data_IF_589848504874
#
_entry.id   IF_589848504874
#
_cell.length_a   1.000
_cell.length_b   1.000
_cell.length_c   1.000
_cell.angle_alpha   90.00
_cell.angle_beta   90.00
_cell.angle_gamma   90.00
#
_symmetry.space_group_name_H-M   'P 1'
#
loop_
_entity.id
_entity.type
_entity.pdbx_description
1 polymer ?
#
# COMPACT_ATOMS: atom_id res chain seq x y z
N UNK A 1 -25.58 -9.12 24.91
CA UNK A 1 -25.13 -7.49 24.50
C UNK A 1 -23.30 -7.90 24.65
N UNK A 2 -22.48 -7.94 23.23
CA UNK A 2 -21.61 -7.97 23.50
C UNK A 2 -20.94 -6.68 23.37
N UNK A 3 -20.33 -5.97 24.19
CA UNK A 3 -19.55 -4.62 24.45
C UNK A 3 -18.45 -4.48 23.51
N UNK A 4 -18.56 -3.64 22.95
CA UNK A 4 -17.19 -3.72 21.72
C UNK A 4 -16.27 -2.52 22.26
N UNK A 5 -15.25 -3.09 22.97
CA UNK A 5 -14.33 -2.39 22.98
C UNK A 5 -13.64 -2.05 21.64
N UNK A 6 -12.81 -0.71 21.37
CA UNK A 6 -11.83 -0.34 20.34
C UNK A 6 -10.91 -1.45 20.65
N UNK A 7 -10.54 -2.74 20.09
CA UNK A 7 -9.16 -3.06 19.82
C UNK A 7 -8.15 -2.96 19.37
N UNK A 8 -7.25 -1.73 19.86
CA UNK A 8 -6.20 -0.98 19.26
C UNK A 8 -5.22 -2.24 19.01
N UNK A 9 -5.23 -2.49 17.59
CA UNK A 9 -3.96 -3.26 17.64
C UNK A 9 -3.43 -2.77 17.24
N UNK A 10 -1.79 -3.48 17.63
CA UNK A 10 -0.46 -2.57 17.39
C UNK A 10 -0.31 -3.29 15.77
N UNK A 11 -0.72 -3.82 15.66
CA UNK A 11 -0.40 -3.88 14.01
C UNK A 11 -1.42 -4.84 13.19
N UNK A 12 -1.72 -3.98 11.97
CA UNK A 12 -2.45 -4.87 10.56
C UNK A 12 -2.75 -6.11 11.07
N UNK A 13 -3.95 -6.89 10.02
CA UNK A 13 -3.97 -7.71 10.13
C UNK A 13 -2.55 -9.18 9.01
N UNK A 14 -2.07 -8.07 8.75
CA UNK A 14 -0.68 -8.53 7.86
C UNK A 14 0.36 -7.89 8.73
N UNK A 15 0.34 -8.22 10.23
CA UNK A 15 1.51 -7.37 10.76
C UNK A 15 2.26 -6.17 10.76
N UNK A 16 1.54 -5.26 10.45
CA UNK A 16 2.17 -4.33 9.79
C UNK A 16 2.04 -2.88 10.58
N UNK A 17 2.69 -2.00 11.37
CA UNK A 17 2.18 -0.92 12.24
C UNK A 17 0.97 -0.30 11.62
N UNK A 18 -0.05 -0.35 12.95
CA UNK A 18 -1.12 0.19 12.17
C UNK A 18 -1.32 1.68 12.95
N UNK A 19 -1.91 2.61 11.83
CA UNK A 19 -1.54 4.08 12.12
C UNK A 19 -2.27 4.55 13.81
N UNK A 20 -3.13 3.61 14.39
CA UNK A 20 -3.41 3.86 15.60
C UNK A 20 -2.99 3.32 16.66
N UNK A 21 -1.93 2.62 16.53
CA UNK A 21 -1.01 1.63 17.10
C UNK A 21 -0.60 2.66 18.23
N UNK A 22 0.04 4.17 17.14
CA UNK A 22 0.80 5.06 19.00
C UNK A 22 0.46 6.11 18.30
N UNK A 23 -0.74 6.56 18.70
CA UNK A 23 -1.16 8.20 19.47
C UNK A 23 -0.54 8.85 20.15
N UNK A 24 0.04 8.15 21.25
CA UNK A 24 0.70 8.40 22.20
C UNK A 24 1.98 8.76 22.28
N UNK A 25 3.16 8.62 21.12
CA UNK A 25 3.77 8.92 21.08
C UNK A 25 4.71 10.12 20.17
N UNK A 26 3.63 10.88 19.75
CA UNK A 26 3.96 12.60 19.25
C UNK A 26 4.47 12.51 17.77
N UNK A 27 4.55 11.38 16.76
CA UNK A 27 5.73 11.26 16.11
C UNK A 27 4.21 10.95 14.46
N UNK A 28 4.23 12.14 13.71
CA UNK A 28 3.35 11.57 12.51
C UNK A 28 4.29 10.91 11.59
N UNK A 29 3.30 10.18 11.24
CA UNK A 29 3.85 8.72 10.37
C UNK A 29 2.95 9.04 8.82
N UNK A 30 3.35 7.98 8.05
CA UNK A 30 3.27 8.52 6.46
C UNK A 30 2.05 7.37 6.54
N UNK A 31 0.77 7.56 6.24
CA UNK A 31 0.42 6.52 5.91
C UNK A 31 0.18 5.96 4.62
N UNK A 32 0.45 4.36 3.96
CA UNK A 32 0.27 3.53 3.40
C UNK A 32 -0.86 2.88 2.79
N UNK A 33 -2.02 3.04 2.15
CA UNK A 33 -2.54 2.62 1.83
C UNK A 33 -2.62 2.17 1.02
N UNK A 34 -2.62 0.31 0.78
CA UNK A 34 -2.28 -0.73 -0.57
C UNK A 34 -3.35 -1.80 -0.57
N UNK A 35 -3.57 -2.54 -1.37
CA UNK A 35 -4.18 -3.78 -1.69
C UNK A 35 -3.99 -4.90 -0.66
N UNK A 36 -4.40 -5.52 0.22
CA UNK A 36 -3.97 -6.97 0.85
C UNK A 36 -4.26 -7.84 0.47
N UNK A 37 -5.16 -8.27 -0.52
CA UNK A 37 -5.74 -9.35 -1.25
C UNK A 37 -4.76 -9.76 -2.37
N UNK A 38 -3.66 -8.63 -2.91
CA UNK A 38 -3.08 -8.83 -3.67
C UNK A 38 -1.32 -9.12 -2.80
N UNK A 39 -1.11 -10.83 -3.43
CA UNK A 39 0.19 -10.99 -2.55
C UNK A 39 0.90 -10.20 -2.82
N UNK A 40 1.55 -9.30 -4.25
CA UNK A 40 2.53 -8.71 -4.59
C UNK A 40 2.70 -7.48 -3.96
N UNK A 41 0.84 -6.75 -3.47
CA UNK A 41 1.48 -5.46 -2.91
C UNK A 41 1.58 -5.34 -1.44
N UNK A 42 1.27 -7.15 -0.89
CA UNK A 42 1.65 -7.16 0.33
C UNK A 42 2.73 -7.01 0.78
N UNK A 43 3.54 -7.84 -0.39
CA UNK A 43 4.88 -8.19 -0.17
C UNK A 43 5.94 -7.23 -0.28
N UNK A 44 5.73 -6.44 -1.54
CA UNK A 44 5.94 -4.88 -1.36
C UNK A 44 6.00 -4.06 -0.21
N UNK A 45 5.47 -3.38 0.13
CA UNK A 45 4.52 -3.01 1.69
C UNK A 45 5.58 -3.81 2.83
N UNK A 46 5.30 -4.65 2.69
CA UNK A 46 6.59 -5.92 3.83
C UNK A 46 7.88 -5.32 3.78
N UNK A 47 8.24 -5.35 2.74
CA UNK A 47 9.70 -5.01 2.31
C UNK A 47 9.86 -3.55 2.53
N UNK A 48 9.46 -2.62 2.59
CA UNK A 48 9.06 -0.91 2.41
C UNK A 48 8.56 -0.85 3.95
N UNK A 49 8.24 -2.12 4.32
CA UNK A 49 8.47 -1.58 6.19
C UNK A 49 9.68 -2.13 6.72
N UNK A 50 10.42 -2.79 6.39
CA UNK A 50 11.83 -3.38 6.52
C UNK A 50 12.98 -1.90 6.16
N UNK A 51 12.43 -1.54 4.74
CA UNK A 51 13.04 -0.63 4.42
C UNK A 51 13.28 0.97 5.54
N UNK A 52 12.18 0.73 6.27
CA UNK A 52 12.03 1.67 7.22
C UNK A 52 13.47 1.67 8.63
N UNK A 53 13.78 0.65 8.53
CA UNK A 53 14.92 0.22 9.37
C UNK A 53 14.44 1.06 10.93
N UNK A 54 13.06 0.30 11.39
CA UNK A 54 12.43 0.37 12.38
C UNK A 54 12.31 2.22 13.05
N UNK A 55 12.39 2.75 12.08
CA UNK A 55 12.20 4.70 12.31
C UNK A 55 10.46 4.85 12.53
N UNK A 56 9.91 3.56 12.42
CA UNK A 56 7.98 3.87 12.82
C UNK A 56 7.72 5.44 11.49
N UNK A 57 8.36 5.61 10.82
CA UNK A 57 7.93 6.79 9.59
C UNK A 57 6.49 6.29 9.04
N UNK A 58 6.93 4.91 8.40
CA UNK A 58 5.19 4.78 7.96
C UNK A 58 4.45 3.70 8.69
N UNK A 59 2.86 4.55 8.62
CA UNK A 59 1.86 3.04 8.86
C UNK A 59 1.45 2.47 7.67
N UNK A 60 0.38 1.13 7.75
CA UNK A 60 -0.14 0.65 6.84
C UNK A 60 -1.54 0.35 6.94
N UNK A 61 -2.22 0.63 6.12
CA UNK A 61 -3.68 0.08 5.81
C UNK A 61 -3.75 -0.71 4.99
N UNK A 62 -4.64 -1.20 5.05
CA UNK A 62 -5.46 -2.30 3.47
C UNK A 62 -6.62 -1.11 3.10
N UNK A 63 -6.55 -1.29 2.35
CA UNK A 63 -7.55 -0.76 1.40
C UNK A 63 -9.45 -1.04 1.73
N UNK A 64 -9.08 -2.65 1.96
CA UNK A 64 -10.35 -3.30 2.33
C UNK A 64 -10.57 -3.02 4.00
N UNK A 65 -9.82 -2.18 5.10
CA UNK A 65 -10.22 -1.52 5.92
C UNK A 65 -11.27 -0.61 5.90
N UNK A 66 -12.41 -0.83 6.91
CA UNK A 66 -13.45 0.19 6.48
C UNK A 66 -13.30 1.73 6.68
N UNK A 67 -12.05 1.96 7.83
CA UNK A 67 -11.60 2.98 8.43
C UNK A 67 -11.01 4.01 7.14
N UNK A 68 -10.24 3.15 5.78
CA UNK A 68 -10.13 4.10 4.93
C UNK A 68 -10.72 4.85 4.21
N UNK A 69 -12.31 3.71 4.15
CA UNK A 69 -13.65 4.90 3.64
C UNK A 69 -14.00 6.07 4.67
N UNK A 70 -13.78 5.75 6.02
CA UNK A 70 -14.08 6.86 6.70
C UNK A 70 -12.84 8.11 7.01
N UNK A 71 -11.59 7.87 7.03
CA UNK A 71 -10.59 8.63 6.83
C UNK A 71 -9.97 9.58 5.77
N UNK A 72 -10.28 9.20 4.27
CA UNK A 72 -9.59 9.22 3.00
C UNK A 72 -11.07 8.94 2.11
N UNK A 73 -12.10 9.62 2.83
CA UNK A 73 -13.70 9.14 1.97
C UNK A 73 -13.05 10.15 0.93
N UNK A 74 -12.05 10.60 0.19
CA UNK A 74 -11.88 11.56 -1.16
C UNK A 74 -11.10 10.97 -1.96
N UNK A 75 -10.75 9.96 -1.15
CA UNK A 75 -10.16 8.69 -2.34
C UNK A 75 -11.53 7.18 -2.96
N UNK A 76 -11.37 7.65 -4.30
CA UNK A 76 -12.25 6.34 -4.79
C UNK A 76 -11.81 4.97 -4.44
N UNK A 77 -12.90 4.05 -3.76
CA UNK A 77 -12.27 2.70 -4.05
C UNK A 77 -11.97 2.21 -5.53
N UNK A 78 -12.61 2.72 -6.76
CA UNK A 78 -11.53 2.40 -8.00
C UNK A 78 -10.24 3.39 -7.78
N UNK A 79 -10.24 4.00 -7.48
CA UNK A 79 -8.60 4.80 -7.45
C UNK A 79 -7.35 3.98 -6.41
N UNK A 80 -7.70 3.58 -5.48
CA UNK A 80 -6.89 2.98 -4.13
C UNK A 80 -7.27 1.41 -4.98
N UNK A 81 -8.08 0.92 -5.33
CA UNK A 81 -7.81 -0.25 -6.66
C UNK A 81 -6.79 -0.06 -7.71
N UNK A 82 -6.77 0.94 -8.49
CA UNK A 82 -5.84 0.93 -9.50
C UNK A 82 -4.06 1.29 -9.06
N UNK A 83 -4.77 1.88 -8.01
CA UNK A 83 -3.04 1.97 -7.40
C UNK A 83 -2.59 2.41 -5.91
N UNK A 84 -0.99 1.90 -5.70
CA UNK A 84 -0.79 2.04 -3.72
C UNK A 84 -1.26 3.77 -3.83
N UNK A 85 -1.39 4.40 -2.49
CA UNK A 85 -1.18 5.65 -1.82
C UNK A 85 -0.49 5.42 -0.90
N UNK A 86 -0.02 6.64 -0.67
CA UNK A 86 0.82 7.53 0.51
C UNK A 86 0.12 8.66 1.17
N UNK A 87 -0.23 9.00 1.82
CA UNK A 87 -0.39 9.97 3.17
C UNK A 87 0.47 10.78 3.91
N UNK A 88 0.80 11.76 3.37
CA UNK A 88 2.10 12.19 4.19
C UNK A 88 1.03 12.80 5.51
N UNK A 89 2.51 13.40 6.02
CA UNK A 89 2.04 14.04 7.78
C UNK A 89 1.59 15.45 7.66
N UNK A 90 1.45 16.11 6.11
CA UNK A 90 0.88 17.34 5.69
C UNK A 90 -0.77 16.72 5.51
N UNK A 91 -1.08 15.75 4.86
CA UNK A 91 -2.16 15.19 4.26
C UNK A 91 -2.30 15.51 2.84
N UNK A 92 -0.96 15.39 2.32
CA UNK A 92 -1.31 15.48 0.83
C UNK A 92 -0.99 13.89 0.25
N UNK A 93 -1.43 13.37 -1.11
CA UNK A 93 -2.15 12.13 -1.65
C UNK A 93 -1.19 11.89 -2.38
N UNK A 94 -0.34 11.30 -2.15
CA UNK A 94 0.65 10.73 -3.36
C UNK A 94 0.48 9.70 -4.18
N UNK A 95 0.34 9.27 -5.05
CA UNK A 95 -0.65 8.14 -5.73
C UNK A 95 0.49 7.46 -6.72
N UNK A 96 0.25 5.99 -6.50
CA UNK A 96 1.09 5.09 -7.92
C UNK A 96 2.79 5.70 -7.82
N UNK A 97 3.51 6.17 -9.54
CA UNK A 97 4.48 6.45 -9.18
C UNK A 97 5.07 7.91 -8.32
N UNK A 98 3.82 8.67 -7.81
CA UNK A 98 4.46 9.66 -7.41
C UNK A 98 4.47 9.04 -6.16
N UNK A 99 3.85 8.18 -5.59
CA UNK A 99 3.57 7.73 -3.73
C UNK A 99 5.21 7.18 -4.05
N UNK A 100 5.90 6.48 -4.99
CA UNK A 100 7.63 5.79 -5.27
C UNK A 100 8.02 7.16 -4.89
N UNK A 101 8.18 7.89 -5.50
CA UNK A 101 8.97 9.29 -5.77
C UNK A 101 8.96 9.94 -4.44
N UNK A 102 7.76 10.12 -3.76
CA UNK A 102 7.84 10.29 -2.34
C UNK A 102 8.80 9.49 -1.37
N UNK A 103 7.98 8.06 -1.07
CA UNK A 103 8.91 6.93 -0.45
C UNK A 103 10.15 7.46 -0.34
N UNK A 104 10.87 7.51 -1.86
CA UNK A 104 12.69 7.64 -1.92
C UNK A 104 12.87 8.80 -1.29
N UNK A 105 12.72 9.61 -1.31
CA UNK A 105 12.97 10.85 -0.29
C UNK A 105 12.97 10.44 1.08
N UNK A 106 11.79 9.84 1.63
CA UNK A 106 11.13 9.66 3.06
C UNK A 106 12.23 8.78 3.34
N UNK A 107 12.78 7.43 2.55
CA UNK A 107 13.55 6.08 3.53
C UNK A 107 14.47 6.43 3.05
N UNK A 108 15.59 6.89 3.53
CA UNK A 108 17.01 6.47 3.23
C UNK A 108 17.75 5.10 3.33
N UNK A 109 16.74 4.29 2.91
CA UNK A 109 17.47 3.06 2.45
C UNK A 109 17.25 2.97 0.99
N UNK A 110 16.22 3.86 0.18
CA UNK A 110 15.93 4.00 -1.24
C UNK A 110 16.35 4.98 -1.47
N UNK A 111 16.92 5.68 -1.07
CA UNK A 111 17.57 7.17 -1.16
C UNK A 111 18.52 7.04 -3.14
N UNK A 112 19.25 5.98 -3.01
CA UNK A 112 19.79 6.18 -4.25
C UNK A 112 19.41 6.12 -5.22
N UNK A 113 17.86 5.39 -5.63
CA UNK A 113 16.89 5.28 -6.50
C UNK A 113 16.12 6.96 -6.41
N UNK A 114 16.38 7.53 -5.75
CA UNK A 114 15.90 9.17 -6.00
C UNK A 114 16.71 9.84 -7.12
N UNK A 115 17.25 10.09 -7.50
CA UNK A 115 17.90 10.88 -8.60
C UNK A 115 17.11 10.31 -9.82
N UNK A 116 17.37 8.77 -9.77
CA UNK A 116 17.08 8.19 -11.17
C UNK A 116 15.31 8.80 -11.00
N UNK A 117 14.59 8.44 -9.93
CA UNK A 117 13.41 8.49 -10.35
C UNK A 117 12.71 10.40 -10.36
N UNK A 118 13.57 11.04 -9.75
CA UNK A 118 13.58 12.63 -10.23
C UNK A 118 14.23 13.41 -10.86
N UNK A 119 14.46 12.73 -12.12
CA UNK A 119 15.10 13.11 -13.37
C UNK A 119 14.19 14.24 -14.04
N UNK A 120 14.57 15.54 -14.57
CA UNK A 120 13.78 16.43 -15.24
C UNK A 120 12.65 15.49 -16.62
N UNK A 121 11.41 15.48 -16.78
CA UNK A 121 10.55 15.15 -17.84
C UNK A 121 10.56 13.21 -17.91
N UNK A 122 10.98 12.87 -16.85
CA UNK A 122 11.24 11.47 -16.70
C UNK A 122 9.37 10.83 -16.07
N UNK A 123 8.78 12.04 -15.36
CA UNK A 123 8.12 11.96 -15.01
C UNK A 123 6.84 10.95 -15.63
N UNK A 124 6.10 11.37 -16.50
CA UNK A 124 5.70 10.35 -18.00
C UNK A 124 5.70 9.02 -18.25
N UNK A 125 7.21 8.61 -18.12
CA UNK A 125 7.72 7.46 -17.67
C UNK A 125 7.47 6.61 -16.75
N UNK A 126 7.73 7.26 -15.59
CA UNK A 126 7.71 6.64 -14.26
C UNK A 126 5.93 6.46 -14.31
N UNK A 127 5.07 7.19 -14.14
CA UNK A 127 3.75 7.06 -14.19
C UNK A 127 3.12 6.21 -15.37
N UNK A 128 3.85 6.34 -16.53
CA UNK A 128 3.54 4.78 -17.75
C UNK A 128 3.92 3.66 -17.24
N UNK A 129 5.10 2.87 -16.62
CA UNK A 129 5.84 1.85 -15.95
C UNK A 129 5.14 1.48 -15.12
N UNK A 130 4.39 2.21 -13.99
CA UNK A 130 3.90 1.83 -12.76
C UNK A 130 2.71 1.54 -12.89
N UNK A 131 1.66 2.32 -13.90
CA UNK A 131 0.22 1.86 -14.50
C UNK A 131 0.65 0.20 -15.49
N UNK A 132 1.84 -0.28 -15.82
CA UNK A 132 1.48 -1.63 -16.56
C UNK A 132 1.84 -2.74 -15.05
N UNK A 133 2.72 -2.21 -14.23
CA UNK A 133 3.25 -3.05 -13.51
C UNK A 133 1.41 -3.14 -12.64
N UNK A 134 0.60 -2.08 -12.39
CA UNK A 134 -0.28 -2.12 -11.66
C UNK A 134 -1.48 -2.63 -12.21
N UNK A 135 -1.02 -2.76 -13.56
CA UNK A 135 -2.41 -3.31 -14.38
C UNK A 135 -1.86 -4.83 -14.63
N UNK A 136 -0.68 -5.38 -14.18
CA UNK A 136 -0.68 -6.85 -14.33
C UNK A 136 -0.44 -7.41 -12.60
N UNK A 137 -0.31 -6.97 -11.86
CA UNK A 137 -0.50 -7.02 -10.07
C UNK A 137 -0.58 -8.34 -9.99
N UNK A 138 -1.78 -8.67 -10.42
CA UNK A 138 -2.41 -10.07 -9.98
C UNK A 138 -1.81 -10.94 -10.69
N UNK A 139 -1.62 -10.96 -12.02
CA UNK A 139 -0.62 -11.93 -12.75
C UNK A 139 0.71 -12.40 -12.17
N UNK A 140 1.26 -11.11 -11.94
CA UNK A 140 2.60 -11.23 -11.14
C UNK A 140 2.24 -11.78 -9.71
N UNK A 141 1.55 -11.36 -9.01
CA UNK A 141 0.83 -12.25 -7.46
C UNK A 141 1.07 -13.37 -7.88
N UNK A 142 0.30 -13.93 -8.79
CA UNK A 142 -0.02 -15.47 -8.77
C UNK A 142 1.12 -16.55 -9.59
N UNK A 143 1.92 -15.42 -10.65
CA UNK A 143 3.12 -15.92 -11.27
C UNK A 143 4.54 -16.03 -10.59
N UNK A 144 4.35 -15.05 -9.51
CA UNK A 144 6.06 -14.61 -8.40
C UNK A 144 5.44 -15.29 -6.82
N UNK A 145 4.44 -14.72 -6.77
CA UNK A 145 4.68 -14.90 -4.97
C UNK A 145 3.52 -15.90 -4.90
N UNK A 146 2.94 -16.94 -6.03
CA UNK A 146 2.01 -17.88 -5.58
C UNK A 146 0.71 -17.16 -4.99
N UNK A 147 0.26 -16.35 -4.70
CA UNK A 147 -0.80 -15.71 -4.86
C UNK A 147 -2.14 -16.02 -5.44
N UNK A 148 -3.13 -17.21 -4.81
CA UNK A 148 -4.22 -17.40 -5.26
C UNK A 148 -4.67 -16.13 -5.48
N UNK A 149 -5.65 -15.48 -6.90
CA UNK A 149 -6.78 -14.84 -6.04
C UNK A 149 -7.55 -15.12 -5.28
N UNK A 150 -7.87 -13.95 -4.39
CA UNK A 150 -9.06 -14.35 -2.90
C UNK A 150 -10.11 -14.51 -4.15
N UNK A 151 -10.80 -15.57 -4.23
CA UNK A 151 -12.17 -15.79 -4.70
C UNK A 151 -12.78 -15.22 -4.06
N UNK A 152 -13.48 -14.36 -3.58
CA UNK A 152 -15.13 -14.10 -2.73
C UNK A 152 -15.88 -14.72 -3.85
N UNK A 153 -16.62 -16.14 -3.42
CA UNK A 153 -17.31 -16.73 -4.06
C UNK A 153 -16.89 -18.39 -4.92
N UNK A 154 -17.78 -19.37 -4.99
CA UNK A 154 -17.21 -20.51 -5.71
C UNK A 154 -17.18 -20.30 -6.86
N UNK A 155 -17.12 -19.39 -7.76
CA UNK A 155 -16.98 -19.64 -9.55
C UNK A 155 -15.87 -19.89 -10.17
N UNK A 156 -14.81 -19.62 -9.61
CA UNK A 156 -13.38 -19.96 -10.58
C UNK A 156 -12.82 -21.83 -10.93
N UNK A 157 -13.68 -22.44 -11.06
CA UNK A 157 -13.91 -23.41 -11.78
C UNK A 157 -14.09 -24.09 -13.08
N UNK A 158 -14.62 -23.09 -13.96
CA UNK A 158 -14.96 -22.84 -15.17
C UNK A 158 -14.32 -22.61 -16.60
N UNK A 159 -13.09 -21.80 -16.20
CA UNK A 159 -12.41 -21.39 -17.43
C UNK A 159 -10.11 -21.58 -17.47
N UNK A 160 -10.29 -23.17 -16.69
CA UNK A 160 -8.66 -23.04 -17.09
C UNK A 160 -9.02 -25.21 -17.02
N UNK A 161 -9.81 -24.95 -18.26
CA UNK A 161 -9.41 -26.50 -19.31
C UNK A 161 -9.66 -26.21 -20.66
N UNK A 162 -8.62 -26.17 -21.33
CA UNK A 162 -8.34 -26.74 -22.45
C UNK A 162 -6.88 -26.28 -22.88
#
# INVERSE_FOLDING_TARGET
MPDGEPTYRETTEHGLPDPDAHSGSGVDRDVVIYDGDCAFCTAQVQRLHGLDWGRGRLAFLSLHDPRVAERYGDLTREQLMNQMFVIDTDGNRHGGADAVRYLSRRLPAIWWAAPVLHLPGSAKLWRWMYHQVAKRRYWISTKFFGGKPKCETDSCSIHFDK
#
